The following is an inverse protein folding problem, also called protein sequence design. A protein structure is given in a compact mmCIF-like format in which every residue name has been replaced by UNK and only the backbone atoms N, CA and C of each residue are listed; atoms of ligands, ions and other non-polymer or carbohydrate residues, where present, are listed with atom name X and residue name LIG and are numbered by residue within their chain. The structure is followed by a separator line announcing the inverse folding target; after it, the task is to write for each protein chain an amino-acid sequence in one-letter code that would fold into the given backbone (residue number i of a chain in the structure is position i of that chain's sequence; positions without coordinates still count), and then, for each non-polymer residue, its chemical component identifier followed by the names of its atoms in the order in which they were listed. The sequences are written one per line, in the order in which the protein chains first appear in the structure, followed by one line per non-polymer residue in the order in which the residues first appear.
data_IF_492068395312
#
_entry.id   IF_492068395312
#
_cell.length_a   1.000
_cell.length_b   1.000
_cell.length_c   1.000
_cell.angle_alpha   90.00
_cell.angle_beta   90.00
_cell.angle_gamma   90.00
#
_symmetry.space_group_name_H-M   'P 1'
#
loop_
_entity.id
_entity.type
_entity.pdbx_description
1 polymer ?
#
# COMPACT_ATOMS: atom_id res chain seq x y z
N UNK A 1 12.81 33.08 -21.43
CA UNK A 1 11.95 32.74 -22.71
C UNK A 1 10.98 32.05 -21.69
N UNK A 2 9.78 32.34 -21.47
CA UNK A 2 8.75 31.65 -20.93
C UNK A 2 8.12 30.65 -21.84
N UNK A 3 8.45 29.58 -21.77
CA UNK A 3 7.83 28.14 -22.78
C UNK A 3 6.63 27.87 -22.19
N UNK A 4 5.90 28.81 -22.68
CA UNK A 4 3.98 28.71 -21.86
C UNK A 4 3.34 27.49 -22.73
N UNK A 5 3.25 26.48 -22.16
CA UNK A 5 2.38 25.38 -22.76
C UNK A 5 1.33 25.41 -23.42
N UNK A 6 0.76 25.32 -25.00
CA UNK A 6 -0.47 25.57 -25.56
C UNK A 6 -1.82 24.87 -24.72
N UNK A 7 -2.97 25.58 -25.05
CA UNK A 7 -4.49 24.69 -24.71
C UNK A 7 -3.97 23.38 -24.54
N UNK A 8 -3.72 23.33 -26.40
CA UNK A 8 -3.56 22.24 -27.16
C UNK A 8 -3.03 20.35 -26.55
N UNK A 9 -1.46 21.30 -26.27
CA UNK A 9 -0.62 20.53 -25.10
C UNK A 9 -1.04 20.32 -24.01
N UNK A 10 -2.10 21.40 -23.30
CA UNK A 10 -2.53 21.05 -21.93
C UNK A 10 -3.46 19.84 -21.57
N UNK A 11 -4.27 20.23 -22.55
CA UNK A 11 -5.27 18.78 -23.04
C UNK A 11 -4.70 17.54 -23.62
N UNK A 12 -3.82 17.70 -23.75
CA UNK A 12 -2.99 15.73 -24.32
C UNK A 12 -2.64 16.14 -22.79
N UNK A 13 -1.53 16.90 -22.05
CA UNK A 13 -0.89 16.25 -20.72
C UNK A 13 -2.12 15.71 -19.68
N UNK A 14 -3.28 16.36 -19.92
CA UNK A 14 -3.76 16.20 -18.88
C UNK A 14 -4.78 14.36 -18.97
N UNK A 15 -5.07 14.45 -20.18
CA UNK A 15 -5.42 13.40 -20.93
C UNK A 15 -4.55 11.86 -20.14
N UNK A 16 -3.41 12.25 -20.74
CA UNK A 16 -2.36 10.81 -20.95
C UNK A 16 -1.63 11.08 -19.27
N UNK A 17 -2.13 12.10 -18.11
CA UNK A 17 -2.24 12.21 -16.98
C UNK A 17 -3.20 11.31 -16.37
N UNK A 18 -4.60 11.18 -16.99
CA UNK A 18 -5.82 10.12 -16.34
C UNK A 18 -5.81 8.80 -17.20
N UNK A 19 -5.08 8.56 -18.50
CA UNK A 19 -4.93 7.99 -18.76
C UNK A 19 -3.55 6.23 -17.89
N UNK A 20 -2.93 7.42 -17.53
CA UNK A 20 -1.68 6.67 -16.85
C UNK A 20 -1.91 6.01 -15.42
N UNK A 21 -2.92 6.75 -14.68
CA UNK A 21 -3.92 6.97 -13.53
C UNK A 21 -4.71 5.46 -13.67
N UNK A 22 -5.47 5.83 -14.70
CA UNK A 22 -6.50 4.67 -14.88
C UNK A 22 -6.07 3.20 -15.42
N UNK A 23 -4.71 3.03 -16.10
CA UNK A 23 -3.83 2.12 -16.39
C UNK A 23 -3.26 1.37 -15.21
N UNK A 24 -2.43 2.16 -14.37
CA UNK A 24 -2.10 1.94 -13.31
C UNK A 24 -3.29 1.09 -12.34
N UNK A 25 -4.31 1.40 -11.96
CA UNK A 25 -5.56 1.07 -11.27
C UNK A 25 -6.30 -0.11 -12.05
N UNK A 26 -6.35 -0.34 -13.00
CA UNK A 26 -6.36 -1.49 -13.83
C UNK A 26 -5.35 -2.68 -14.10
N UNK A 27 -4.12 -2.30 -14.11
CA UNK A 27 -3.26 -3.48 -14.14
C UNK A 27 -3.05 -3.76 -12.43
N UNK A 28 -3.12 -3.09 -11.76
CA UNK A 28 -3.15 -3.73 -10.79
C UNK A 28 -4.01 -4.10 -9.73
N UNK A 29 -5.61 -3.97 -10.39
CA UNK A 29 -6.47 -4.99 -9.98
C UNK A 29 -6.52 -6.35 -10.66
N UNK A 30 -5.69 -6.16 -11.89
CA UNK A 30 -5.61 -7.25 -13.37
C UNK A 30 -4.84 -8.27 -12.43
N UNK A 31 -3.92 -7.66 -11.85
CA UNK A 31 -2.47 -8.77 -11.35
C UNK A 31 -2.61 -8.89 -9.85
N UNK A 32 -3.68 -8.56 -9.07
CA UNK A 32 -3.86 -8.94 -8.02
C UNK A 32 -4.03 -10.35 -7.30
N UNK A 33 -4.83 -10.58 -8.10
CA UNK A 33 -5.05 -12.44 -8.16
C UNK A 33 -4.25 -13.08 -7.94
N UNK A 34 -2.94 -13.28 -8.68
CA UNK A 34 -1.91 -13.30 -8.88
C UNK A 34 -0.49 -13.53 -8.03
N UNK A 35 -0.75 -12.53 -7.53
CA UNK A 35 -0.09 -11.34 -6.94
C UNK A 35 1.16 -12.64 -5.80
N UNK A 36 2.46 -12.29 -6.16
CA UNK A 36 3.31 -13.66 -5.54
C UNK A 36 2.86 -15.25 -6.06
N UNK A 37 2.25 -15.61 -7.25
CA UNK A 37 2.61 -16.63 -7.76
C UNK A 37 3.75 -17.30 -8.30
N UNK A 38 4.83 -17.92 -7.85
CA UNK A 38 5.83 -18.19 -8.22
C UNK A 38 5.84 -19.13 -9.18
N UNK A 39 4.70 -19.93 -9.26
CA UNK A 39 4.68 -21.00 -10.37
C UNK A 39 3.26 -20.55 -11.12
N UNK A 40 3.31 -20.71 -12.27
CA UNK A 40 3.15 -20.55 -13.53
C UNK A 40 1.84 -21.39 -13.66
N UNK A 41 1.94 -22.44 -13.40
CA UNK A 41 0.86 -23.70 -13.42
C UNK A 41 0.21 -23.47 -12.26
N UNK A 42 0.23 -22.90 -11.26
CA UNK A 42 -0.64 -23.00 -10.19
C UNK A 42 -1.71 -21.74 -10.26
N UNK A 43 -1.18 -20.77 -11.33
CA UNK A 43 -2.26 -19.80 -11.92
C UNK A 43 -2.96 -20.25 -12.54
N UNK A 44 -2.45 -21.18 -13.79
CA UNK A 44 -3.36 -21.76 -14.70
C UNK A 44 -4.28 -22.77 -14.46
N UNK A 45 -3.80 -23.22 -12.97
CA UNK A 45 -4.47 -24.61 -12.43
C UNK A 45 -5.88 -24.12 -11.46
N UNK A 46 -5.67 -22.73 -10.79
CA UNK A 46 -7.04 -21.56 -9.70
C UNK A 46 -7.52 -21.01 -10.74
N UNK A 47 -6.97 -20.77 -11.86
CA UNK A 47 -7.84 -20.03 -12.53
C UNK A 47 -8.50 -20.19 -13.87
N UNK A 48 -8.36 -21.99 -14.30
CA UNK A 48 -8.71 -22.45 -15.16
C UNK A 48 -8.33 -21.92 -16.60
N UNK A 49 -6.77 -21.48 -16.78
CA UNK A 49 -6.42 -21.06 -17.92
C UNK A 49 -5.31 -19.94 -17.42
N UNK A 50 -5.01 -19.30 -18.55
CA UNK A 50 -4.36 -18.18 -17.94
C UNK A 50 -5.76 -17.08 -17.55
N UNK A 51 -4.77 -15.95 -16.64
CA UNK A 51 -5.68 -14.68 -16.20
C UNK A 51 -6.28 -14.27 -17.13
N UNK A 52 -7.12 -13.71 -17.07
CA UNK A 52 -8.33 -13.20 -18.26
C UNK A 52 -9.23 -12.15 -17.62
N UNK A 53 -9.21 -10.74 -18.01
CA UNK A 53 -9.79 -9.76 -16.99
C UNK A 53 -9.81 -9.27 -15.59
N UNK A 54 -10.57 -9.33 -14.64
CA UNK A 54 -10.75 -9.22 -13.47
C UNK A 54 -10.98 -10.16 -12.83
N UNK A 55 -10.67 -10.67 -11.76
CA UNK A 55 -11.00 -11.40 -10.75
C UNK A 55 -10.60 -11.51 -9.17
N UNK A 56 -11.19 -12.13 -8.52
CA UNK A 56 -10.97 -12.13 -7.06
C UNK A 56 -10.06 -13.43 -6.67
N UNK A 57 -9.55 -12.68 -5.81
CA UNK A 57 -7.93 -13.56 -5.50
C UNK A 57 -8.82 -14.67 -5.07
N UNK A 58 -8.30 -16.13 -4.89
CA UNK A 58 -8.46 -17.58 -4.00
C UNK A 58 -8.05 -17.09 -3.26
N UNK A 59 -9.01 -18.01 -2.24
CA UNK A 59 -8.94 -17.80 0.02
C UNK A 59 -7.83 -18.45 -0.07
N UNK A 60 -6.85 -19.30 -0.87
CA UNK A 60 -6.22 -19.81 -0.28
C UNK A 60 -4.83 -19.73 -1.82
N UNK A 61 -3.56 -19.70 -1.32
CA UNK A 61 -2.19 -18.96 -2.12
C UNK A 61 -1.12 -19.91 -1.88
N UNK A 62 -0.88 -20.95 -2.92
CA UNK A 62 -0.11 -22.10 -3.22
C UNK A 62 1.21 -21.17 -2.37
N UNK A 63 1.64 -20.30 -2.49
CA UNK A 63 3.17 -19.56 -2.02
C UNK A 63 3.19 -18.72 -0.80
N UNK A 64 2.26 -18.84 0.30
CA UNK A 64 1.62 -17.80 0.94
C UNK A 64 2.58 -18.25 2.06
N UNK A 65 3.32 -16.93 2.30
CA UNK A 65 4.15 -16.51 3.40
C UNK A 65 3.79 -15.63 4.79
N UNK A 66 2.63 -15.19 4.57
CA UNK A 66 2.22 -13.94 4.81
C UNK A 66 2.00 -14.41 6.64
N UNK A 67 1.66 -15.76 7.24
CA UNK A 67 1.91 -15.94 8.51
C UNK A 67 3.29 -16.16 8.96
N UNK A 68 4.28 -16.01 8.23
CA UNK A 68 5.68 -15.37 8.78
C UNK A 68 5.92 -14.01 8.87
N UNK A 69 4.72 -13.07 8.15
CA UNK A 69 5.41 -11.95 7.92
C UNK A 69 5.38 -11.59 9.35
N UNK A 70 6.22 -10.32 9.63
CA UNK A 70 5.77 -9.43 11.38
C UNK A 70 4.59 -8.60 11.15
N UNK A 71 3.78 -9.02 12.04
CA UNK A 71 2.62 -8.06 12.21
C UNK A 71 2.71 -6.72 12.96
N UNK A 72 3.99 -6.49 13.97
CA UNK A 72 4.18 -5.31 14.83
C UNK A 72 5.03 -4.57 13.80
N UNK A 73 5.53 -4.98 12.53
CA UNK A 73 6.38 -4.32 11.67
C UNK A 73 7.06 -4.67 10.60
N UNK A 74 8.12 -4.40 9.61
CA UNK A 74 8.87 -5.12 8.91
C UNK A 74 9.67 -6.24 8.88
N UNK A 75 9.87 -7.47 8.13
CA UNK A 75 10.18 -8.41 8.36
C UNK A 75 9.76 -9.46 8.79
N UNK A 76 10.23 -10.96 9.48
CA UNK A 76 9.67 -12.15 9.49
C UNK A 76 9.89 -12.29 10.66
N UNK A 77 8.69 -12.93 11.38
CA UNK A 77 8.19 -13.14 13.38
C UNK A 77 9.18 -13.83 13.50
N UNK A 78 10.29 -14.38 13.42
CA UNK A 78 11.16 -15.09 13.91
C UNK A 78 12.28 -14.54 13.77
N UNK A 79 12.67 -13.26 13.26
CA UNK A 79 14.02 -12.65 13.16
C UNK A 79 13.56 -11.06 13.82
N UNK A 80 12.39 -11.07 14.64
CA UNK A 80 12.11 -9.52 15.31
C UNK A 80 11.76 -10.32 16.70
N UNK A 81 12.01 -11.18 17.33
CA UNK A 81 11.49 -11.99 18.94
C UNK A 81 12.17 -11.09 19.93
N UNK A 82 12.49 -10.16 19.58
CA UNK A 82 13.57 -9.51 20.41
C UNK A 82 12.56 -8.10 20.92
N UNK A 83 11.84 -7.66 19.54
CA UNK A 83 10.97 -6.30 19.94
C UNK A 83 9.74 -6.65 20.36
N UNK A 84 9.29 -6.57 21.79
CA UNK A 84 7.75 -6.84 21.96
C UNK A 84 6.78 -5.82 21.33
N UNK A 85 6.76 -5.32 20.69
CA UNK A 85 6.22 -4.11 19.76
C UNK A 85 4.97 -4.77 19.75
N UNK A 86 3.57 -4.00 19.81
CA UNK A 86 2.34 -4.30 20.02
C UNK A 86 2.35 -4.48 18.21
N UNK A 87 1.18 -5.16 17.94
CA UNK A 87 0.68 -5.25 15.96
C UNK A 87 -0.02 -4.27 15.73
N UNK A 88 0.81 -3.51 14.76
CA UNK A 88 0.29 -2.36 13.71
C UNK A 88 -1.36 -2.96 12.82
N UNK A 89 -0.60 -4.54 12.42
CA UNK A 89 -2.25 -5.08 11.74
C UNK A 89 -3.18 -5.60 12.68
N UNK A 90 -4.11 -5.54 11.71
CA UNK A 90 -5.78 -5.98 13.07
C UNK A 90 -6.01 -4.48 14.20
N UNK A 91 -4.88 -3.53 14.07
CA UNK A 91 -5.32 -2.76 15.07
C UNK A 91 -4.86 -1.30 14.64
N UNK A 92 -3.93 -0.91 14.28
CA UNK A 92 -3.68 0.42 13.96
C UNK A 92 -3.94 0.84 12.40
N UNK A 93 -3.25 -0.28 11.85
CA UNK A 93 -3.94 -0.70 10.02
C UNK A 93 -4.68 -1.70 9.77
N UNK A 94 -5.05 -2.16 8.56
CA UNK A 94 -5.82 -3.30 7.53
C UNK A 94 -6.75 -3.83 9.09
N UNK A 95 -7.70 -2.74 9.64
CA UNK A 95 -8.60 -3.26 10.47
C UNK A 95 -8.88 -4.77 10.62
N UNK A 96 -8.86 -5.34 11.73
CA UNK A 96 -9.84 -6.48 11.84
C UNK A 96 -8.87 -8.42 10.95
N UNK A 97 -8.32 -7.76 10.05
CA UNK A 97 -7.08 -8.95 9.30
C UNK A 97 -6.29 -9.50 10.12
N UNK A 98 -5.94 -9.12 11.65
CA UNK A 98 -4.68 -10.18 11.78
C UNK A 98 -4.98 -11.37 11.86
N UNK A 99 -6.34 -11.93 12.04
CA UNK A 99 -7.04 -13.38 12.25
C UNK A 99 -6.29 -13.77 10.73
N UNK A 100 -5.94 -13.24 9.36
CA UNK A 100 -5.32 -13.88 8.33
C UNK A 100 -3.82 -13.90 8.42
N UNK A 101 -3.58 -13.39 9.02
CA UNK A 101 -1.72 -13.22 9.16
C UNK A 101 -1.38 -14.59 10.43
N UNK A 102 -2.50 -14.61 11.30
CA UNK A 102 -1.79 -15.64 12.59
C UNK A 102 -3.18 -16.98 11.82
N UNK A 103 -3.21 -17.08 10.45
CA UNK A 103 -4.19 -18.17 10.60
C UNK A 103 -3.05 -19.54 10.39
N UNK A 104 -3.62 -20.35 11.59
CA UNK A 104 -2.69 -21.98 11.19
C UNK A 104 -2.55 -22.96 9.87
N UNK A 105 -3.36 -22.33 8.91
CA UNK A 105 -3.22 -23.63 7.81
C UNK A 105 -2.70 -22.74 6.59
N UNK A 106 -1.42 -21.55 7.15
CA UNK A 106 -0.45 -21.05 6.33
C UNK A 106 -0.69 -20.23 5.05
N UNK A 107 -2.04 -21.42 4.29
CA UNK A 107 -2.23 -20.78 2.88
C UNK A 107 -3.17 -19.37 2.06
N UNK A 108 -3.01 -18.33 3.13
CA UNK A 108 -3.72 -17.30 3.26
C UNK A 108 -3.52 -16.86 1.86
N UNK A 109 -4.86 -16.29 0.83
CA UNK A 109 -4.09 -14.88 0.12
C UNK A 109 -3.56 -13.94 0.64
N UNK A 110 -2.77 -13.17 0.26
CA UNK A 110 -1.98 -11.71 1.00
C UNK A 110 -3.22 -11.07 0.72
N UNK A 111 -4.01 -10.65 -0.55
CA UNK A 111 -5.44 -9.77 -0.67
C UNK A 111 -6.21 -10.24 -0.33
N UNK A 112 -6.77 -11.38 0.95
CA UNK A 112 -7.94 -12.02 1.36
C UNK A 112 -8.98 -10.79 1.04
N UNK A 113 -9.80 -10.66 0.44
CA UNK A 113 -11.36 -10.22 0.91
C UNK A 113 -11.37 -9.32 0.03
N UNK A 114 -10.45 -8.82 -0.99
CA UNK A 114 -10.49 -8.04 -2.15
C UNK A 114 -11.21 -9.11 -3.26
N UNK A 115 -12.50 -8.05 -4.07
CA UNK A 115 -12.87 -8.15 -5.11
C UNK A 115 -12.51 -8.61 -6.47
N UNK A 116 -13.34 -8.74 -7.13
CA UNK A 116 -12.66 -8.52 -8.73
C UNK A 116 -12.97 -6.88 -9.14
N UNK A 117 -11.71 -6.56 -9.45
CA UNK A 117 -11.66 -4.75 -9.90
C UNK A 117 -11.17 -4.67 -8.67
N UNK A 118 -11.06 -4.86 -7.78
CA UNK A 118 -10.56 -3.65 -6.74
C UNK A 118 -9.10 -3.62 -6.81
N UNK A 119 -8.46 -2.36 -6.41
CA UNK A 119 -6.91 -2.21 -6.37
C UNK A 119 -6.47 -2.81 -5.04
N UNK A 120 -5.05 -2.98 -5.47
CA UNK A 120 -4.35 -3.37 -3.81
C UNK A 120 -4.56 -2.33 -3.55
N UNK A 121 -3.89 -2.27 -1.69
CA UNK A 121 -3.50 -1.02 -1.34
C UNK A 121 -2.53 -0.39 -1.32
N UNK A 122 -1.55 -0.54 -2.35
CA UNK A 122 -0.27 -0.03 -2.77
C UNK A 122 -0.80 1.01 -4.25
N UNK A 123 -1.81 0.61 -4.56
CA UNK A 123 -2.60 1.70 -5.71
C UNK A 123 -3.20 2.82 -5.39
N UNK A 124 -4.23 2.25 -4.17
CA UNK A 124 -4.94 3.04 -4.20
C UNK A 124 -3.94 4.06 -3.17
N UNK A 125 -3.34 3.68 -2.55
CA UNK A 125 -2.00 4.73 -1.83
C UNK A 125 -1.53 6.04 -2.75
N UNK A 126 -0.91 5.03 -4.03
CA UNK A 126 -0.34 6.04 -5.31
C UNK A 126 -1.61 6.86 -5.78
N UNK A 127 -2.80 6.60 -5.59
CA UNK A 127 -4.00 7.55 -6.49
C UNK A 127 -4.18 8.44 -5.36
N UNK A 128 -4.08 8.04 -3.95
CA UNK A 128 -4.45 9.43 -3.05
C UNK A 128 -2.83 10.04 -2.90
N UNK A 129 -1.88 9.83 -3.16
CA UNK A 129 -0.77 11.09 -3.29
C UNK A 129 -1.11 11.63 -4.36
N UNK A 130 -1.46 11.38 -5.77
CA UNK A 130 -1.97 12.43 -6.67
C UNK A 130 -3.50 13.11 -6.16
N UNK A 131 -4.31 12.78 -5.64
CA UNK A 131 -5.61 13.38 -4.81
C UNK A 131 -4.63 14.66 -4.40
N UNK A 132 -3.89 14.24 -3.21
CA UNK A 132 -3.67 15.07 -2.08
C UNK A 132 -2.61 16.10 -2.40
N UNK A 133 -2.04 15.94 -3.58
CA UNK A 133 -1.21 16.95 -4.24
C UNK A 133 -2.38 18.11 -5.02
N UNK A 134 -2.66 17.07 -5.86
CA UNK A 134 -3.81 18.06 -6.51
C UNK A 134 -4.52 19.01 -6.32
N UNK A 135 -5.58 18.54 -4.89
CA UNK A 135 -5.95 19.24 -4.83
C UNK A 135 -5.19 20.31 -3.40
N UNK A 136 -4.14 20.31 -3.21
CA UNK A 136 -3.74 21.62 -2.27
C UNK A 136 -2.84 22.55 -2.48
N UNK A 137 -3.00 23.01 -3.98
CA UNK A 137 -2.73 23.95 -5.15
C UNK A 137 -1.64 24.15 -4.33
N UNK A 138 -0.39 23.60 -4.15
CA UNK A 138 1.25 23.93 -3.88
C UNK A 138 1.78 24.22 -5.64
N UNK A 139 2.61 25.16 -4.68
CA UNK A 139 3.27 25.61 -6.07
C UNK A 139 4.94 24.45 -6.40
N UNK A 140 5.57 23.48 -5.49
CA UNK A 140 5.82 22.34 -5.54
C UNK A 140 5.59 21.48 -4.99
N UNK A 141 5.82 20.08 -5.58
CA UNK A 141 5.71 18.70 -4.81
C UNK A 141 7.21 19.04 -3.32
N UNK A 142 8.07 20.06 -3.74
CA UNK A 142 9.32 19.90 -2.40
C UNK A 142 9.13 20.71 -1.58
N UNK A 143 7.48 21.53 -1.15
CA UNK A 143 7.24 21.61 -0.35
C UNK A 143 6.60 21.14 0.69
N UNK A 144 7.31 21.92 1.99
CA UNK A 144 7.03 20.99 3.54
C UNK A 144 5.14 20.32 3.52
N UNK A 145 4.45 21.75 3.08
CA UNK A 145 3.03 21.87 3.47
C UNK A 145 2.48 20.69 2.00
N UNK A 146 2.79 20.46 1.00
CA UNK A 146 2.79 19.40 0.18
C UNK A 146 3.49 17.96 0.66
N UNK A 147 4.09 17.53 1.16
CA UNK A 147 4.64 16.52 1.26
C UNK A 147 3.67 16.35 3.46
N UNK A 148 3.26 17.33 3.95
CA UNK A 148 2.36 17.30 5.05
C UNK A 148 0.85 16.71 4.49
N UNK A 149 0.56 17.39 3.19
CA UNK A 149 -0.97 16.99 3.60
C UNK A 149 -1.05 15.54 2.63
N UNK A 150 0.26 15.25 2.34
CA UNK A 150 -0.11 13.16 1.79
C UNK A 150 0.32 12.69 2.70
N UNK A 151 1.15 13.38 3.91
CA UNK A 151 1.16 12.37 5.01
C UNK A 151 0.13 12.21 5.91
N UNK A 152 -0.58 13.47 6.09
CA UNK A 152 -1.26 13.59 6.86
C UNK A 152 -2.85 12.63 6.11
N UNK A 153 -3.29 12.55 4.88
CA UNK A 153 -4.02 11.66 4.10
C UNK A 153 -3.65 10.47 4.38
N UNK A 154 -2.73 10.15 4.01
CA UNK A 154 -1.91 8.73 3.98
C UNK A 154 -2.51 7.82 6.04
N UNK A 155 -1.68 9.19 6.64
CA UNK A 155 -1.94 8.32 8.31
C UNK A 155 -3.46 8.48 8.24
N UNK A 156 -4.42 9.43 7.87
CA UNK A 156 -6.01 8.97 8.14
C UNK A 156 -6.85 8.40 7.24
N UNK A 157 -6.14 7.88 5.76
CA UNK A 157 -6.81 6.65 5.30
C UNK A 157 -6.22 5.41 5.92
N UNK A 158 -5.04 5.00 6.26
CA UNK A 158 -4.76 3.76 6.65
C UNK A 158 -4.95 3.55 7.95
N UNK A 159 -4.97 4.44 9.12
CA UNK A 159 -5.79 4.37 9.92
C UNK A 159 -7.07 4.79 10.36
N UNK A 160 -8.29 5.07 9.23
CA UNK A 160 -9.45 5.11 9.52
C UNK A 160 -9.37 3.41 9.28
N UNK A 161 -10.61 2.72 9.79
CA UNK A 161 -11.12 1.19 9.66
C UNK A 161 -12.80 1.24 8.46
N UNK A 162 -12.32 0.77 7.05
CA UNK A 162 -13.01 0.25 6.26
C UNK A 162 -12.82 1.11 5.14
N UNK A 163 -11.97 2.20 4.83
CA UNK A 163 -11.60 2.66 4.44
C UNK A 163 -10.65 1.93 2.76
N UNK A 164 -10.36 0.76 3.22
CA UNK A 164 -10.10 -0.11 1.91
C UNK A 164 -9.97 -1.82 1.95
N UNK A 165 -10.06 -2.61 1.70
CA UNK A 165 -10.41 -3.97 1.91
C UNK A 165 -9.75 -5.01 1.90
N UNK A 166 -7.68 -4.32 1.73
CA UNK A 166 -7.38 -5.23 1.78
C UNK A 166 -6.58 -6.32 3.04
N UNK A 167 -5.89 -7.09 2.93
CA UNK A 167 -5.38 -8.23 3.85
C UNK A 167 -4.07 -7.70 4.13
N UNK A 168 -3.54 -6.88 3.20
CA UNK A 168 -1.75 -6.88 2.75
C UNK A 168 -1.25 -5.92 2.91
N UNK A 169 -0.07 -5.62 3.77
CA UNK A 169 0.12 -4.06 3.38
C UNK A 169 1.90 -4.50 3.64
N UNK A 170 2.70 -3.67 2.54
CA UNK A 170 3.74 -3.82 2.85
C UNK A 170 4.81 -3.88 3.84
N UNK A 171 6.12 -4.23 4.15
CA UNK A 171 6.71 -3.85 5.30
C UNK A 171 6.89 -2.63 5.58
N UNK A 172 7.54 -1.36 4.79
CA UNK A 172 7.21 -0.06 4.66
C UNK A 172 6.16 0.72 5.10
N UNK A 173 5.04 0.24 4.65
CA UNK A 173 3.57 0.69 5.46
C UNK A 173 3.62 0.14 7.02
N UNK A 174 4.31 -1.22 7.58
CA UNK A 174 4.48 -1.64 8.36
C UNK A 174 4.95 -0.93 9.60
N UNK A 175 6.73 -0.73 8.93
CA UNK A 175 7.67 0.32 9.67
C UNK A 175 7.16 1.44 9.90
N UNK A 176 6.33 1.90 9.28
CA UNK A 176 6.02 3.66 9.00
C UNK A 176 5.22 3.17 10.43
N UNK A 177 4.41 2.06 10.58
CA UNK A 177 3.19 2.60 11.24
C UNK A 177 3.60 1.84 12.72
N UNK A 178 4.59 1.06 12.91
CA UNK A 178 5.24 0.71 14.01
C UNK A 178 6.14 1.44 14.94
N UNK A 179 6.84 2.69 13.90
CA UNK A 179 6.98 3.50 14.53
C UNK A 179 6.25 5.01 15.06
N UNK A 180 5.11 5.45 14.31
CA UNK A 180 4.05 6.26 14.06
C UNK A 180 3.35 5.53 15.51
N UNK A 181 2.93 4.36 15.51
CA UNK A 181 1.94 4.16 16.66
C UNK A 181 2.48 4.81 17.95
N UNK A 182 3.55 5.22 18.21
CA UNK A 182 3.87 6.01 19.54
C UNK A 182 5.22 6.39 19.75
N UNK A 183 4.75 7.57 19.69
CA UNK A 183 4.37 8.91 20.04
C UNK A 183 2.54 9.09 19.40
N UNK A 184 2.11 9.07 18.13
CA UNK A 184 1.08 9.27 17.08
C UNK A 184 0.80 10.63 17.24
N UNK A 185 2.34 11.24 16.31
CA UNK A 185 2.37 12.59 16.15
C UNK A 185 1.09 13.11 15.03
N UNK A 186 0.19 14.12 15.78
CA UNK A 186 -1.02 14.16 15.21
C UNK A 186 -0.71 15.47 14.02
N UNK A 187 0.26 16.63 13.77
CA UNK A 187 0.98 17.23 13.29
C UNK A 187 1.33 17.05 11.64
N UNK A 188 1.56 17.49 10.61
CA UNK A 188 2.30 16.76 9.52
C UNK A 188 3.18 17.41 9.49
N UNK A 189 3.63 18.33 10.04
CA UNK A 189 5.73 19.21 10.75
C UNK A 189 5.82 17.98 11.52
N UNK A 190 5.41 17.44 12.83
CA UNK A 190 6.11 16.39 13.31
C UNK A 190 6.20 14.97 12.85
N UNK A 191 5.01 14.56 12.24
CA UNK A 191 5.34 13.66 11.42
C UNK A 191 6.23 13.50 10.09
N UNK A 192 6.28 14.50 9.48
CA UNK A 192 7.44 15.25 8.55
C UNK A 192 8.72 14.87 9.65
N UNK A 193 9.38 15.38 10.16
CA UNK A 193 10.24 15.15 10.75
C UNK A 193 10.68 14.13 11.85
N UNK A 194 9.60 13.18 12.34
CA UNK A 194 9.82 11.85 12.81
C UNK A 194 10.67 10.78 11.63
N UNK A 195 9.78 10.58 10.54
CA UNK A 195 9.71 9.55 9.72
C UNK A 195 10.89 10.28 8.31
N UNK A 196 11.50 11.31 7.94
CA UNK A 196 12.39 11.41 7.07
C UNK A 196 13.97 11.04 7.92
N UNK A 197 13.73 11.07 9.33
CA UNK A 197 14.91 10.64 9.82
C UNK A 197 15.09 9.13 9.96
N UNK A 198 13.82 8.60 10.02
CA UNK A 198 13.67 7.09 10.26
C UNK A 198 13.93 6.16 8.80
N UNK A 199 13.26 7.00 7.49
CA UNK A 199 13.41 6.20 6.31
C UNK A 199 15.09 6.53 5.75
N UNK A 200 15.74 7.42 6.76
CA UNK A 200 17.22 7.48 6.14
C UNK A 200 18.00 6.13 6.79
N UNK A 201 17.18 6.22 8.47
CA UNK A 201 18.43 5.18 8.87
C UNK A 201 17.80 3.40 8.19
N UNK A 202 16.53 2.98 7.93
CA UNK A 202 16.35 2.27 7.50
C UNK A 202 17.10 1.20 6.29
N UNK A 203 17.41 2.95 5.04
CA UNK A 203 18.39 2.02 4.19
C UNK A 203 19.45 1.99 3.86
N UNK A 204 19.62 2.31 5.22
CA UNK A 204 21.32 2.10 5.07
C UNK A 204 22.02 0.66 6.12
N UNK A 205 20.63 -0.20 6.62
CA UNK A 205 21.08 -1.06 7.27
C UNK A 205 20.57 -2.02 6.54
N UNK A 206 20.24 -2.39 5.46
CA UNK A 206 19.45 -3.65 4.43
C UNK A 206 21.06 -3.71 3.65
#
# INVERSE_FOLDING_TARGET
MSNTTSPAEMTQVRRSVGEALWGMCAADAMSMPVHWYYNIDDIKRDFGGWITGFNAPKNKHPSSILTLSNSAGSGRTAWSSGDNRPHVVGNVILHNKLKFWKASGGSVHYHQGLQAGESTLNAICSLRVAQALTGGMFASVAESAARGAVLADYIHFMTTPGTHGDTYAESFHRAFFSDWQDPRPTSSSKVIHTHTHACIHTMLHT
#
